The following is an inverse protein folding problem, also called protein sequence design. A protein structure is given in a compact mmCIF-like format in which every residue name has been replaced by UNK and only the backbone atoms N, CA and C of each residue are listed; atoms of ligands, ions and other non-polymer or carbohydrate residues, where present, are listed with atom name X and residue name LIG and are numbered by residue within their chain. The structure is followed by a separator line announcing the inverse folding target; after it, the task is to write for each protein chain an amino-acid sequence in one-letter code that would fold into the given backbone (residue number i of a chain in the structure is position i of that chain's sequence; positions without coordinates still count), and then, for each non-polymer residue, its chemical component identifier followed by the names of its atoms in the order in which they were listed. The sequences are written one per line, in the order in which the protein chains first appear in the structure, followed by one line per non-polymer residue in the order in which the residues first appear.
data_IF_325214535515
#
_entry.id   IF_325214535515
#
_cell.length_a   1.000
_cell.length_b   1.000
_cell.length_c   1.000
_cell.angle_alpha   90.00
_cell.angle_beta   90.00
_cell.angle_gamma   90.00
#
_symmetry.space_group_name_H-M   'P 1'
#
loop_
_entity.id
_entity.type
_entity.pdbx_description
1 polymer ?
#
# COMPACT_ATOMS: atom_id res chain seq x y z
N UNK A 1 -58.40 -31.58 -6.97
CA UNK A 1 -57.65 -30.47 -7.54
C UNK A 1 -56.53 -30.26 -7.09
N UNK A 2 -56.81 -29.64 -5.52
CA UNK A 2 -55.95 -29.19 -4.55
C UNK A 2 -54.19 -29.34 -4.74
N UNK A 3 -54.09 -30.80 -5.54
CA UNK A 3 -52.43 -30.97 -5.47
C UNK A 3 -52.40 -30.41 -6.72
N UNK A 4 -53.11 -30.13 -8.11
CA UNK A 4 -52.53 -29.81 -9.12
C UNK A 4 -52.24 -28.05 -8.43
N UNK A 5 -52.98 -27.66 -7.67
CA UNK A 5 -52.33 -25.59 -7.47
C UNK A 5 -51.06 -26.09 -6.26
N UNK A 6 -51.04 -26.75 -5.71
CA UNK A 6 -49.90 -27.15 -4.69
C UNK A 6 -48.74 -27.25 -5.32
N UNK A 7 -48.95 -28.29 -6.78
CA UNK A 7 -47.54 -28.22 -7.88
C UNK A 7 -47.52 -27.05 -8.49
N UNK A 8 -48.23 -26.32 -9.01
CA UNK A 8 -48.32 -24.72 -9.45
C UNK A 8 -47.50 -23.61 -8.45
N UNK A 9 -48.15 -23.84 -7.28
CA UNK A 9 -47.44 -22.56 -6.83
C UNK A 9 -45.50 -22.93 -6.36
N UNK A 10 -45.26 -24.57 -6.36
CA UNK A 10 -44.25 -24.71 -5.37
C UNK A 10 -43.39 -24.72 -6.74
N UNK A 11 -43.57 -24.84 -7.85
CA UNK A 11 -43.01 -24.72 -9.08
C UNK A 11 -42.40 -23.03 -9.35
N UNK A 12 -43.56 -22.43 -9.21
CA UNK A 12 -43.27 -21.25 -9.30
C UNK A 12 -42.29 -20.64 -8.28
N UNK A 13 -43.10 -20.96 -6.60
CA UNK A 13 -41.71 -20.78 -5.57
C UNK A 13 -40.28 -20.87 -5.97
N UNK A 14 -39.80 -22.49 -6.45
CA UNK A 14 -39.08 -22.56 -6.78
C UNK A 14 -38.06 -21.71 -8.28
N UNK A 15 -38.95 -21.63 -9.30
CA UNK A 15 -38.36 -20.68 -10.37
C UNK A 15 -37.70 -19.33 -9.65
N UNK A 16 -38.91 -18.58 -9.10
CA UNK A 16 -38.52 -17.36 -7.86
C UNK A 16 -37.21 -16.92 -7.51
N UNK A 17 -37.52 -18.15 -6.75
CA UNK A 17 -35.92 -18.52 -5.72
C UNK A 17 -34.50 -18.51 -6.52
N UNK A 18 -34.62 -19.60 -7.52
CA UNK A 18 -33.33 -19.23 -8.27
C UNK A 18 -33.44 -17.88 -9.35
N UNK A 19 -34.00 -17.31 -9.92
CA UNK A 19 -33.98 -16.02 -10.22
C UNK A 19 -33.28 -15.23 -9.31
N UNK A 20 -34.01 -15.17 -8.16
CA UNK A 20 -33.55 -14.51 -6.83
C UNK A 20 -32.19 -14.26 -6.58
N UNK A 21 -31.40 -15.70 -6.89
CA UNK A 21 -30.09 -16.79 -6.38
C UNK A 21 -29.02 -15.29 -7.28
N UNK A 22 -29.89 -16.28 -8.60
CA UNK A 22 -29.05 -15.32 -10.09
C UNK A 22 -28.61 -13.69 -9.72
N UNK A 23 -29.64 -13.21 -9.64
CA UNK A 23 -29.73 -11.91 -9.73
C UNK A 23 -28.48 -11.24 -8.36
N UNK A 24 -28.81 -12.14 -7.10
CA UNK A 24 -27.74 -11.50 -5.97
C UNK A 24 -26.80 -11.98 -6.44
N UNK A 25 -26.25 -13.17 -7.16
CA UNK A 25 -25.08 -13.60 -7.39
C UNK A 25 -24.37 -12.43 -8.27
N UNK A 26 -25.17 -11.80 -9.49
CA UNK A 26 -24.70 -11.03 -10.64
C UNK A 26 -24.34 -9.70 -9.57
N UNK A 27 -25.16 -9.48 -8.99
CA UNK A 27 -24.84 -8.16 -8.17
C UNK A 27 -23.43 -8.73 -7.15
N UNK A 28 -23.43 -9.38 -6.85
CA UNK A 28 -21.86 -9.79 -5.85
C UNK A 28 -20.67 -9.31 -6.89
N UNK A 29 -20.86 -11.17 -8.15
CA UNK A 29 -19.57 -10.18 -9.20
C UNK A 29 -19.36 -9.08 -9.46
N UNK A 30 -20.61 -8.38 -10.04
CA UNK A 30 -20.32 -6.85 -10.26
C UNK A 30 -19.46 -5.88 -9.33
N UNK A 31 -19.70 -6.45 -8.27
CA UNK A 31 -19.08 -5.43 -7.11
C UNK A 31 -17.96 -5.68 -6.66
N UNK A 32 -17.28 -6.96 -7.00
CA UNK A 32 -15.92 -7.45 -6.95
C UNK A 32 -15.16 -7.18 -8.00
N UNK A 33 -15.79 -7.35 -9.46
CA UNK A 33 -14.76 -6.71 -10.05
C UNK A 33 -15.06 -5.68 -11.22
N UNK A 34 -15.63 -4.68 -10.56
CA UNK A 34 -16.17 -3.29 -10.77
C UNK A 34 -15.15 -2.64 -10.90
N UNK A 35 -14.57 -0.90 -11.50
CA UNK A 35 -13.80 -0.26 -11.32
C UNK A 35 -13.61 0.22 -9.68
N UNK A 36 -14.64 -0.11 -9.00
CA UNK A 36 -14.95 0.35 -7.67
C UNK A 36 -14.62 -0.55 -7.00
N UNK A 37 -14.38 -1.35 -7.19
CA UNK A 37 -14.63 -3.22 -6.24
C UNK A 37 -13.69 -3.05 -5.22
N UNK A 38 -13.41 -4.19 -4.29
CA UNK A 38 -12.52 -4.55 -3.43
C UNK A 38 -10.78 -4.61 -3.97
N UNK A 39 -10.82 -5.18 -4.97
CA UNK A 39 -9.58 -5.31 -6.24
C UNK A 39 -8.46 -3.96 -6.19
N UNK A 40 -9.26 -3.14 -6.35
CA UNK A 40 -9.11 -1.39 -7.11
C UNK A 40 -8.74 -1.15 -5.55
N UNK A 41 -9.77 -1.21 -4.76
CA UNK A 41 -9.33 -0.80 -3.55
C UNK A 41 -8.08 -0.99 -2.42
N UNK A 42 -7.97 -2.63 -2.80
CA UNK A 42 -6.87 -3.21 -2.41
C UNK A 42 -5.40 -3.06 -2.77
N UNK A 43 -5.61 -3.07 -4.67
CA UNK A 43 -4.24 -1.88 -5.21
C UNK A 43 -3.57 -0.76 -4.40
N UNK A 44 -4.61 0.06 -4.38
CA UNK A 44 -4.10 1.57 -4.11
C UNK A 44 -4.33 0.96 -2.29
N UNK A 45 -4.48 0.71 -1.49
CA UNK A 45 -4.21 0.15 -0.07
C UNK A 45 -2.70 -0.76 0.17
N UNK A 46 -2.59 -1.74 -0.85
CA UNK A 46 -1.06 -1.95 -1.09
C UNK A 46 0.02 -0.88 -0.99
N UNK A 47 -0.30 -0.05 -2.05
CA UNK A 47 0.93 1.31 -2.71
C UNK A 47 0.58 2.03 -1.42
N UNK A 48 -0.48 2.55 -0.50
CA UNK A 48 0.00 3.30 0.73
C UNK A 48 0.60 2.30 1.72
N UNK A 49 0.28 1.47 1.55
CA UNK A 49 1.13 0.49 2.71
C UNK A 49 2.62 0.53 2.20
N UNK A 50 2.75 0.32 1.16
CA UNK A 50 4.43 0.56 0.82
C UNK A 50 4.86 1.59 0.94
N UNK A 51 4.49 2.84 0.68
CA UNK A 51 4.74 4.10 1.23
C UNK A 51 5.14 4.49 2.53
N UNK A 52 3.87 3.88 3.46
CA UNK A 52 3.75 3.98 4.59
C UNK A 52 5.05 3.37 5.22
N UNK A 53 5.26 2.31 5.00
CA UNK A 53 6.93 1.19 5.13
C UNK A 53 8.35 2.14 4.69
N UNK A 54 8.15 2.50 3.47
CA UNK A 54 8.99 3.04 3.19
C UNK A 54 9.48 4.30 3.47
N UNK A 55 8.36 4.91 4.39
CA UNK A 55 9.03 6.07 5.18
C UNK A 55 9.16 5.92 6.64
N UNK A 56 9.09 4.71 7.20
CA UNK A 56 8.71 4.29 8.45
C UNK A 56 10.53 3.91 8.23
N UNK A 57 10.85 3.10 7.56
CA UNK A 57 12.50 3.12 7.32
C UNK A 57 12.98 3.96 7.35
N UNK A 58 12.47 4.94 6.40
CA UNK A 58 13.66 6.01 6.57
C UNK A 58 13.59 6.66 7.84
N UNK A 59 12.48 6.85 8.47
CA UNK A 59 12.69 7.61 9.55
C UNK A 59 12.86 6.92 10.76
N UNK A 60 13.17 5.38 10.72
CA UNK A 60 13.81 4.45 11.89
C UNK A 60 14.95 4.64 11.68
N UNK A 61 16.11 4.99 10.26
CA UNK A 61 16.82 4.96 10.05
C UNK A 61 17.81 6.49 10.18
N UNK A 62 16.96 7.43 9.63
CA UNK A 62 17.51 8.42 10.45
C UNK A 62 17.25 8.74 12.17
N UNK A 63 16.05 8.09 12.80
CA UNK A 63 16.55 8.85 13.80
C UNK A 63 17.92 7.77 14.68
N UNK A 64 17.92 6.62 13.89
CA UNK A 64 19.09 6.09 14.23
C UNK A 64 20.50 6.67 14.19
N UNK A 65 20.67 7.05 12.98
CA UNK A 65 21.92 8.08 12.62
C UNK A 65 21.76 9.01 13.45
N UNK A 66 20.73 9.78 13.90
CA UNK A 66 21.25 11.28 14.83
C UNK A 66 21.20 10.42 15.87
N UNK A 67 21.31 9.14 16.52
CA UNK A 67 21.56 9.07 17.89
C UNK A 67 22.76 8.45 17.96
N UNK A 68 23.28 8.33 16.66
CA UNK A 68 24.85 8.10 16.73
C UNK A 68 25.88 9.06 16.73
N UNK A 69 25.24 10.16 16.34
CA UNK A 69 26.20 11.54 16.15
C UNK A 69 25.91 12.40 17.38
N UNK A 70 27.19 12.51 18.15
CA UNK A 70 26.95 13.19 19.29
C UNK A 70 26.29 14.50 19.02
N UNK A 71 26.49 15.36 18.19
CA UNK A 71 25.67 16.74 18.04
C UNK A 71 24.23 16.52 17.46
N UNK A 72 23.88 15.29 16.88
CA UNK A 72 22.87 15.01 16.37
C UNK A 72 22.32 14.80 15.14
N UNK A 73 23.67 15.04 14.08
CA UNK A 73 23.86 15.63 12.77
C UNK A 73 23.59 14.14 12.06
N UNK A 74 23.12 14.48 10.85
CA UNK A 74 23.05 13.09 9.66
C UNK A 74 24.50 13.27 9.22
N UNK A 75 24.46 12.14 8.44
CA UNK A 75 25.86 11.99 7.65
C UNK A 75 24.95 10.87 6.44
N UNK A 76 26.03 11.37 5.28
CA UNK A 76 25.07 10.24 3.79
C UNK A 76 25.78 8.80 4.02
N UNK A 77 26.97 8.70 5.04
CA UNK A 77 27.42 7.64 5.12
C UNK A 77 26.53 6.94 6.27
N UNK A 78 26.26 7.74 7.28
CA UNK A 78 25.71 6.76 8.34
C UNK A 78 24.38 6.45 8.22
N UNK A 79 22.93 7.25 7.37
CA UNK A 79 22.12 7.06 6.75
C UNK A 79 22.08 6.32 6.13
N UNK A 80 23.05 5.95 4.87
CA UNK A 80 23.22 4.44 3.74
C UNK A 80 22.94 3.25 5.24
N UNK A 81 24.45 3.68 6.00
CA UNK A 81 24.71 2.31 6.81
C UNK A 81 23.06 1.72 7.73
N UNK A 82 22.01 2.38 8.20
CA UNK A 82 21.77 2.60 9.02
C UNK A 82 20.25 1.65 7.71
N UNK A 83 20.01 2.61 6.96
CA UNK A 83 19.01 2.24 5.83
C UNK A 83 19.90 0.52 4.92
N UNK A 84 20.72 0.03 4.91
CA UNK A 84 21.35 -0.95 4.87
C UNK A 84 20.88 -1.91 5.49
N UNK A 85 20.96 -1.82 7.05
CA UNK A 85 20.63 -2.64 8.32
C UNK A 85 18.58 -2.51 7.78
N UNK A 86 18.27 -2.04 7.50
CA UNK A 86 16.81 -2.06 8.01
C UNK A 86 15.77 -2.45 6.72
N UNK A 87 16.25 -2.02 5.75
CA UNK A 87 16.05 -2.28 4.21
C UNK A 87 16.13 -3.32 3.97
N UNK A 88 17.84 -3.76 4.10
CA UNK A 88 18.28 -4.34 3.30
C UNK A 88 19.72 -3.86 2.36
N UNK A 89 20.55 -4.82 2.12
CA UNK A 89 21.94 -4.10 1.63
C UNK A 89 21.22 -4.01 -0.37
N UNK A 90 21.91 -2.65 -0.99
CA UNK A 90 21.56 -2.57 -2.20
C UNK A 90 20.04 -2.48 -2.39
N UNK A 91 19.29 -1.84 -1.38
CA UNK A 91 17.29 -1.59 -1.64
C UNK A 91 17.66 -0.07 -1.25
N UNK A 92 18.52 0.69 -0.90
CA UNK A 92 18.07 2.10 -1.12
C UNK A 92 19.39 2.46 -1.37
N UNK A 93 19.43 3.70 -1.96
CA UNK A 93 20.52 4.71 -2.41
C UNK A 93 20.78 5.90 -1.98
N UNK A 94 21.38 6.35 -1.10
CA UNK A 94 21.38 7.93 -0.55
C UNK A 94 21.95 8.60 -1.08
N UNK A 95 21.73 10.11 -1.94
CA UNK A 95 22.34 10.92 -2.73
C UNK A 95 22.02 12.25 -2.09
N UNK A 96 23.30 13.31 -1.71
CA UNK A 96 23.26 14.57 -1.00
C UNK A 96 23.36 15.43 -2.10
N UNK A 97 21.47 16.30 -1.71
CA UNK A 97 21.63 17.57 -2.48
C UNK A 97 21.59 18.86 -1.26
N UNK A 98 22.83 19.80 -1.72
CA UNK A 98 22.60 21.07 -0.61
C UNK A 98 22.51 20.44 0.23
N UNK A 99 21.41 21.01 1.34
CA UNK A 99 21.01 20.90 3.08
C UNK A 99 20.07 19.55 2.90
N UNK A 100 20.08 19.15 2.08
CA UNK A 100 18.53 17.52 2.20
C UNK A 100 19.74 16.31 1.39
N UNK A 101 18.98 15.16 1.53
CA UNK A 101 19.48 13.91 1.39
C UNK A 101 18.45 13.71 0.68
N UNK A 102 18.53 12.39 -0.43
CA UNK A 102 17.56 12.05 -1.35
C UNK A 102 17.76 10.84 -0.92
N UNK A 103 17.04 10.07 -0.20
CA UNK A 103 16.64 8.33 -0.79
C UNK A 103 16.08 7.54 -1.34
N UNK A 104 16.41 6.77 -2.86
CA UNK A 104 16.10 6.58 -3.43
C UNK A 104 15.52 4.80 -3.40
N UNK A 105 14.58 4.15 -3.11
CA UNK A 105 14.17 2.59 -3.48
C UNK A 105 14.47 2.52 -4.77
N UNK A 106 15.48 1.03 -4.41
CA UNK A 106 15.46 0.36 -5.87
C UNK A 106 14.51 -0.46 -6.79
N UNK A 107 13.92 -0.88 -5.55
CA UNK A 107 12.58 -1.89 -6.24
C UNK A 107 11.26 -0.72 -6.70
N UNK A 108 11.18 0.24 -6.00
CA UNK A 108 9.89 0.90 -6.55
C UNK A 108 10.08 2.54 -7.37
N UNK A 109 11.16 2.51 -7.61
CA UNK A 109 11.97 4.05 -7.61
C UNK A 109 12.00 5.21 -7.28
N UNK A 110 11.04 4.92 -5.90
CA UNK A 110 10.36 6.30 -5.02
C UNK A 110 11.88 6.83 -4.73
N UNK A 111 11.50 8.43 -4.55
CA UNK A 111 12.66 8.94 -3.87
C UNK A 111 11.66 9.61 -2.54
N UNK A 112 12.53 9.57 -1.88
CA UNK A 112 11.91 10.60 -0.47
C UNK A 112 13.24 11.63 -0.15
N UNK A 113 12.75 12.97 0.19
CA UNK A 113 13.59 13.80 0.71
C UNK A 113 14.18 13.74 2.24
N UNK A 114 15.15 13.82 2.37
CA UNK A 114 15.44 14.35 4.30
C UNK A 114 16.13 15.59 4.76
N UNK A 115 15.34 16.27 5.53
CA UNK A 115 16.08 17.85 5.55
C UNK A 115 17.58 16.92 6.59
N UNK A 116 18.29 18.33 6.57
CA UNK A 116 19.29 18.15 7.38
C UNK A 116 19.14 17.88 8.85
N UNK A 117 18.23 18.55 8.94
CA UNK A 117 17.87 18.55 10.42
C UNK A 117 16.68 16.66 10.89
N UNK A 118 16.65 16.06 9.93
CA UNK A 118 16.06 14.80 10.42
C UNK A 118 14.13 15.27 10.15
N UNK A 119 14.02 15.87 9.42
CA UNK A 119 12.26 15.49 8.61
C UNK A 119 12.25 14.87 7.31
N UNK A 120 11.45 14.06 7.12
CA UNK A 120 11.20 13.39 6.21
C UNK A 120 10.02 14.04 5.56
N UNK A 121 10.56 14.23 4.12
CA UNK A 121 9.44 15.24 3.23
C UNK A 121 8.99 14.13 2.79
N UNK A 122 7.29 13.77 2.25
CA UNK A 122 7.20 13.21 1.34
C UNK A 122 6.87 13.23 -0.25
N UNK A 123 8.08 13.87 -0.64
CA UNK A 123 7.94 14.04 -2.22
C UNK A 123 8.33 13.22 -2.80
N UNK A 124 7.88 11.78 -3.35
CA UNK A 124 8.35 10.82 -3.79
C UNK A 124 7.76 11.09 -5.43
N UNK A 125 8.77 10.96 -6.44
CA UNK A 125 8.89 11.56 -7.97
C UNK A 125 8.27 9.83 -8.00
N UNK A 126 7.00 9.84 -8.73
CA UNK A 126 6.66 8.51 -9.15
C UNK A 126 7.39 8.49 -10.53
N UNK A 127 7.97 7.45 -11.38
CA UNK A 127 8.15 7.71 -12.52
C UNK A 127 8.27 6.12 -12.83
#
# INVERSE_FOLDING_TARGET
MKKQYEKGITMIALIITIVVLLLLTTVTIGMITGENGIIKNTGSAKEETEIASEKEIIETSVTQAMGKDKNGNITQENLQDYLNKNAGNNKTEVSKESNEYMVKFTETNRIYYVSGEGEVESKYIDK
#
